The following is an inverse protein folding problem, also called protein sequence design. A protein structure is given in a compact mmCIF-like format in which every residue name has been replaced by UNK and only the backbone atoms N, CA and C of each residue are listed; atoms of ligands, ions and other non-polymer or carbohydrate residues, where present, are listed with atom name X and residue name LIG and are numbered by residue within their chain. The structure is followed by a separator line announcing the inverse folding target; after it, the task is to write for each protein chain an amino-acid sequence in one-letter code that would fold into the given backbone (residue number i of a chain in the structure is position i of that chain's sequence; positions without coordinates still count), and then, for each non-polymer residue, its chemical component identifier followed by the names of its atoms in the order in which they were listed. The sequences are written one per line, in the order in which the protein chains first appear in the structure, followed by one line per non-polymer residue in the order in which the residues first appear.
data_IF_219101020387
#
_entry.id   IF_219101020387
#
_cell.length_a   1.000
_cell.length_b   1.000
_cell.length_c   1.000
_cell.angle_alpha   90.00
_cell.angle_beta   90.00
_cell.angle_gamma   90.00
#
_symmetry.space_group_name_H-M   'P 1'
#
loop_
_entity.id
_entity.type
_entity.pdbx_description
1 polymer ?
#
# COMPACT_ATOMS: atom_id res chain seq x y z
N UNK A 1 8.44 -20.74 11.32
CA UNK A 1 8.82 -19.10 11.85
C UNK A 1 8.28 -18.67 13.11
N UNK A 2 8.57 -17.67 13.75
CA UNK A 2 8.33 -18.07 14.96
C UNK A 2 7.60 -16.25 15.28
N UNK A 3 6.37 -16.33 15.41
CA UNK A 3 5.32 -14.87 15.27
C UNK A 3 5.70 -14.74 16.83
N UNK A 4 6.00 -13.38 16.72
CA UNK A 4 6.76 -12.16 18.14
C UNK A 4 5.39 -11.53 18.33
N UNK A 5 4.26 -11.31 18.77
CA UNK A 5 3.55 -9.79 18.93
C UNK A 5 4.32 -9.55 20.54
N UNK A 6 4.08 -8.27 20.63
CA UNK A 6 4.56 -7.25 21.39
C UNK A 6 3.33 -6.15 21.77
N UNK A 7 2.67 -6.61 23.13
CA UNK A 7 1.52 -5.47 23.11
C UNK A 7 1.89 -4.52 24.48
N UNK A 8 1.60 -3.63 24.09
CA UNK A 8 1.60 -2.71 25.21
C UNK A 8 0.47 -1.25 25.43
N UNK A 9 -0.08 -1.45 26.64
CA UNK A 9 -1.06 0.15 26.72
C UNK A 9 -0.43 1.49 25.97
N UNK A 10 1.02 1.51 25.89
CA UNK A 10 2.07 2.85 25.74
C UNK A 10 2.12 2.08 24.63
N UNK A 11 2.54 3.20 23.10
CA UNK A 11 3.03 2.62 22.28
C UNK A 11 4.30 2.20 22.40
N UNK A 12 5.13 3.79 22.99
CA UNK A 12 6.47 3.50 23.49
C UNK A 12 7.24 2.73 24.14
N UNK A 13 6.76 1.84 24.68
CA UNK A 13 7.51 0.77 25.54
C UNK A 13 7.23 -0.42 24.71
N UNK A 14 6.38 -0.98 23.74
CA UNK A 14 6.04 -1.78 22.75
C UNK A 14 7.71 -1.48 21.81
N UNK A 15 7.64 -0.16 21.39
CA UNK A 15 9.03 0.16 20.75
C UNK A 15 10.47 0.04 21.36
N UNK A 16 10.35 0.27 22.48
CA UNK A 16 11.73 0.58 23.23
C UNK A 16 12.11 -0.90 23.35
N UNK A 17 11.53 -1.76 23.89
CA UNK A 17 11.61 -3.24 23.87
C UNK A 17 12.22 -4.09 22.48
N UNK A 18 11.31 -3.55 21.34
CA UNK A 18 11.75 -4.18 19.56
C UNK A 18 12.90 -3.22 19.21
N UNK A 19 13.51 -1.86 19.97
CA UNK A 19 14.62 -1.57 19.47
C UNK A 19 15.81 -2.47 20.55
N UNK A 20 15.83 -2.52 22.12
CA UNK A 20 16.37 -3.08 22.87
C UNK A 20 17.18 -4.52 22.35
N UNK A 21 15.87 -5.50 22.20
CA UNK A 21 15.82 -6.51 20.80
C UNK A 21 16.82 -6.65 20.02
N UNK A 22 16.39 -5.15 18.54
CA UNK A 22 17.28 -4.97 17.53
C UNK A 22 18.64 -4.72 17.80
N UNK A 23 18.89 -3.68 19.39
CA UNK A 23 20.47 -3.30 19.46
C UNK A 23 21.02 -4.69 19.65
N UNK A 24 20.86 -6.05 19.85
CA UNK A 24 21.12 -7.42 20.39
C UNK A 24 21.20 -8.40 19.14
N UNK A 25 20.78 -8.07 17.88
CA UNK A 25 20.16 -8.65 16.57
C UNK A 25 21.69 -9.26 16.19
N UNK A 26 21.39 -10.49 15.61
CA UNK A 26 22.07 -11.23 14.54
C UNK A 26 22.46 -10.75 13.16
N UNK A 27 23.39 -9.95 13.53
CA UNK A 27 23.92 -9.15 12.24
C UNK A 27 24.59 -9.54 11.36
N UNK A 28 24.38 -11.16 10.87
CA UNK A 28 24.53 -11.84 9.49
C UNK A 28 23.02 -12.00 8.85
N UNK A 29 22.28 -12.01 9.66
CA UNK A 29 20.95 -11.57 8.88
C UNK A 29 20.43 -10.33 8.71
N UNK A 30 19.19 -10.03 7.79
CA UNK A 30 19.22 -8.94 7.45
C UNK A 30 17.68 -8.41 7.98
N UNK A 31 18.14 -7.21 8.58
CA UNK A 31 16.30 -7.06 9.50
C UNK A 31 15.62 -6.09 8.79
N UNK A 32 14.33 -5.85 8.69
CA UNK A 32 13.42 -4.45 7.69
C UNK A 32 12.22 -4.66 8.52
N UNK A 33 12.31 -3.20 9.30
CA UNK A 33 10.98 -2.85 10.13
C UNK A 33 10.43 -2.32 9.25
N UNK A 34 8.92 -2.34 9.10
CA UNK A 34 8.03 -1.81 8.26
C UNK A 34 7.07 -0.67 9.41
N UNK A 35 6.96 0.58 8.82
CA UNK A 35 6.65 1.23 9.87
C UNK A 35 5.51 2.15 8.61
N UNK A 36 4.16 3.19 9.00
CA UNK A 36 3.74 4.25 8.73
C UNK A 36 4.71 5.27 8.34
N UNK A 37 4.42 5.94 7.08
CA UNK A 37 5.67 7.28 6.93
C UNK A 37 5.49 8.10 7.53
N UNK A 38 4.48 8.35 8.93
CA UNK A 38 5.07 9.02 9.71
C UNK A 38 5.85 8.73 11.18
N UNK A 39 5.90 7.65 10.66
CA UNK A 39 6.59 6.97 12.01
C UNK A 39 8.17 6.46 11.97
N UNK A 40 8.66 6.72 10.25
CA UNK A 40 9.88 6.36 9.81
C UNK A 40 10.89 6.38 10.30
N UNK A 41 11.01 8.28 9.89
CA UNK A 41 12.11 9.15 10.47
C UNK A 41 12.44 9.14 11.95
N UNK A 42 11.37 9.16 12.79
CA UNK A 42 11.36 8.89 14.14
C UNK A 42 11.76 7.49 14.78
N UNK A 43 11.61 6.27 14.05
CA UNK A 43 12.19 5.04 14.51
C UNK A 43 13.89 4.78 14.15
N UNK A 44 14.25 5.45 12.44
CA UNK A 44 15.45 5.27 11.99
C UNK A 44 16.50 6.22 13.25
N UNK A 45 15.83 7.26 13.78
CA UNK A 45 16.43 8.24 15.11
C UNK A 45 16.86 7.28 16.03
N UNK A 46 15.51 6.86 16.47
CA UNK A 46 16.07 6.06 18.09
C UNK A 46 17.01 4.68 17.64
N UNK A 47 16.87 4.36 16.33
CA UNK A 47 17.34 3.22 16.51
C UNK A 47 19.22 3.46 16.54
N UNK A 48 19.51 4.49 15.59
CA UNK A 48 21.04 5.14 15.87
C UNK A 48 21.33 5.47 17.10
N UNK A 49 20.35 5.63 17.96
CA UNK A 49 20.65 6.09 19.46
C UNK A 49 20.68 4.86 20.64
N UNK A 50 19.79 4.01 20.08
CA UNK A 50 19.83 2.37 20.60
C UNK A 50 20.98 1.50 20.05
N UNK A 51 21.42 1.66 19.27
CA UNK A 51 22.43 0.78 18.67
C UNK A 51 23.95 1.21 18.87
N UNK A 52 23.67 2.98 19.33
CA UNK A 52 25.30 3.57 18.91
C UNK A 52 25.77 3.22 18.05
N UNK A 53 25.82 3.52 17.07
CA UNK A 53 26.52 3.09 15.78
C UNK A 53 26.09 4.02 14.40
N UNK A 54 26.96 4.66 13.37
CA UNK A 54 27.08 5.49 12.91
C UNK A 54 26.46 4.86 11.31
N UNK A 55 26.57 3.76 11.18
CA UNK A 55 25.93 3.24 10.14
C UNK A 55 24.88 1.71 10.47
N UNK A 56 23.90 1.32 9.84
CA UNK A 56 23.00 -0.01 9.68
C UNK A 56 22.82 -0.61 8.47
N UNK A 57 23.89 -1.19 8.19
CA UNK A 57 24.35 -2.31 7.03
C UNK A 57 22.87 -3.42 6.66
N UNK A 58 22.57 -3.68 7.89
CA UNK A 58 21.58 -4.89 8.32
C UNK A 58 20.53 -4.66 8.50
N UNK A 59 20.57 -3.37 8.48
CA UNK A 59 18.49 -2.81 8.99
C UNK A 59 18.38 -1.97 7.99
N UNK A 60 16.84 -1.78 7.51
CA UNK A 60 16.06 -1.29 6.72
C UNK A 60 15.10 -0.59 7.26
N UNK A 61 14.67 0.64 7.63
CA UNK A 61 13.40 0.94 7.81
C UNK A 61 12.86 2.15 6.65
N UNK A 62 11.22 0.85 6.45
CA UNK A 62 10.30 1.42 5.16
C UNK A 62 9.28 1.17 5.55
N UNK A 63 8.55 1.91 4.20
CA UNK A 63 7.14 1.37 4.33
C UNK A 63 6.76 0.65 3.21
N UNK A 64 5.34 -0.20 3.87
CA UNK A 64 4.98 -1.31 2.48
C UNK A 64 5.10 -0.73 1.16
N UNK A 65 4.93 0.78 0.45
CA UNK A 65 5.09 0.97 -0.82
C UNK A 65 7.05 1.01 -0.71
N UNK A 66 7.69 1.34 -0.11
CA UNK A 66 9.08 1.83 -0.41
C UNK A 66 9.89 -0.05 -0.61
N UNK A 67 9.13 -1.00 0.21
CA UNK A 67 9.50 -2.17 0.46
C UNK A 67 9.34 -2.76 -1.14
N UNK A 68 8.01 -2.68 -1.50
CA UNK A 68 7.51 -3.17 -2.81
C UNK A 68 8.83 -2.59 -4.46
N UNK A 69 8.14 -1.39 -3.53
CA UNK A 69 9.13 -0.44 -4.83
C UNK A 69 10.57 -1.08 -4.79
N UNK A 70 11.50 -1.57 -3.90
CA UNK A 70 13.28 -2.11 -3.84
C UNK A 70 12.66 -3.36 -4.28
N UNK A 71 11.65 -4.34 -3.87
CA UNK A 71 11.61 -5.78 -4.44
C UNK A 71 11.27 -5.23 -6.03
N UNK A 72 10.07 -4.73 -6.63
CA UNK A 72 9.95 -5.06 -7.94
C UNK A 72 10.60 -4.29 -8.84
N UNK A 73 11.83 -3.10 -8.36
CA UNK A 73 13.01 -2.89 -8.99
C UNK A 73 14.11 -3.74 -9.20
N UNK A 74 14.65 -4.57 -7.96
CA UNK A 74 15.49 -5.14 -8.20
C UNK A 74 15.12 -6.98 -8.91
N UNK A 75 14.16 -6.64 -9.31
CA UNK A 75 13.82 -8.09 -9.94
C UNK A 75 13.32 -7.21 -11.44
N UNK A 76 13.32 -6.26 -11.97
CA UNK A 76 13.06 -5.63 -13.23
C UNK A 76 11.89 -5.82 -13.23
N UNK A 77 10.94 -5.44 -12.50
CA UNK A 77 9.61 -4.63 -12.98
C UNK A 77 9.10 -3.28 -13.07
N UNK A 78 9.95 -3.07 -14.66
CA UNK A 78 9.82 -1.61 -15.05
C UNK A 78 8.64 -1.01 -15.31
N UNK A 79 7.33 -1.22 -14.94
CA UNK A 79 6.06 -0.48 -15.14
C UNK A 79 6.11 1.31 -15.14
N UNK A 80 5.58 1.44 -15.64
CA UNK A 80 5.40 3.12 -15.26
C UNK A 80 4.41 3.33 -14.13
N UNK A 81 5.45 4.31 -13.27
CA UNK A 81 4.24 4.30 -12.05
C UNK A 81 3.68 5.89 -12.59
N UNK A 82 2.49 5.79 -12.07
CA UNK A 82 1.32 7.09 -11.87
C UNK A 82 1.84 7.58 -10.57
N UNK A 83 2.21 8.74 -10.40
CA UNK A 83 1.87 9.65 -9.44
C UNK A 83 0.46 10.04 -9.19
N UNK A 84 0.11 10.56 -8.08
CA UNK A 84 -1.21 10.72 -8.06
C UNK A 84 -1.78 12.01 -8.42
N UNK A 85 -1.17 13.55 -9.14
CA UNK A 85 -1.56 14.03 -9.80
C UNK A 85 -1.87 13.48 -11.81
N UNK A 86 -1.41 12.39 -12.09
CA UNK A 86 -1.59 12.36 -13.41
C UNK A 86 -2.56 10.84 -13.29
N UNK A 87 -2.58 10.41 -12.33
CA UNK A 87 -3.40 9.56 -12.32
C UNK A 87 -5.51 10.06 -12.01
N UNK A 88 -5.21 11.71 -11.33
CA UNK A 88 -6.02 12.56 -10.94
C UNK A 88 -6.97 12.64 -12.65
N UNK A 89 -5.59 13.06 -13.70
CA UNK A 89 -5.71 13.93 -14.78
C UNK A 89 -6.30 12.70 -15.89
N UNK A 90 -5.91 11.27 -15.26
CA UNK A 90 -6.34 10.39 -16.15
C UNK A 90 -7.98 10.08 -15.47
N UNK A 91 -8.41 10.26 -14.69
CA UNK A 91 -9.75 9.87 -14.19
C UNK A 91 -10.45 11.11 -14.54
N UNK A 92 -9.87 12.35 -14.67
CA UNK A 92 -10.61 13.76 -15.24
C UNK A 92 -11.16 13.44 -17.12
N UNK A 93 -9.69 12.73 -17.49
CA UNK A 93 -9.90 12.34 -18.76
C UNK A 93 -11.18 11.97 -19.00
N UNK A 94 -10.80 10.85 -18.22
CA UNK A 94 -12.11 9.93 -18.35
C UNK A 94 -13.48 10.13 -18.40
N UNK A 95 -13.75 10.61 -17.05
CA UNK A 95 -14.84 11.43 -16.98
C UNK A 95 -15.75 12.07 -18.35
N UNK A 96 -14.64 13.04 -18.93
CA UNK A 96 -14.86 14.31 -19.60
C UNK A 96 -15.47 13.18 -21.05
N UNK A 97 -14.73 12.08 -21.63
CA UNK A 97 -14.87 11.84 -22.30
C UNK A 97 -15.77 10.65 -22.67
N UNK A 98 -16.37 10.36 -21.34
CA UNK A 98 -17.18 9.56 -21.19
C UNK A 98 -18.78 9.96 -20.67
N UNK A 99 -18.61 11.22 -20.83
CA UNK A 99 -20.24 12.32 -20.16
C UNK A 99 -21.44 11.92 -20.52
N UNK A 100 -21.36 11.01 -21.69
CA UNK A 100 -22.69 10.99 -22.05
C UNK A 100 -23.15 9.56 -21.16
N UNK A 101 -22.44 8.59 -20.94
CA UNK A 101 -22.99 7.20 -20.54
C UNK A 101 -22.54 7.40 -19.07
N UNK A 102 -22.28 8.55 -18.18
CA UNK A 102 -22.51 8.74 -16.98
C UNK A 102 -24.38 9.32 -16.34
N UNK A 103 -24.20 9.07 -15.37
CA UNK A 103 -25.90 8.97 -15.47
C UNK A 103 -26.06 10.24 -13.64
N UNK A 104 -24.83 10.06 -12.63
CA UNK A 104 -24.95 10.90 -11.71
C UNK A 104 -23.86 12.17 -11.93
N UNK A 105 -22.83 11.59 -12.56
CA UNK A 105 -21.71 12.44 -12.21
C UNK A 105 -21.41 13.67 -13.37
N UNK A 106 -22.30 13.17 -14.15
CA UNK A 106 -22.06 14.05 -15.15
C UNK A 106 -21.82 15.74 -15.13
N UNK A 107 -23.27 16.10 -13.91
CA UNK A 107 -23.12 17.37 -13.55
C UNK A 107 -21.73 17.44 -12.50
N UNK A 108 -21.13 16.89 -11.83
CA UNK A 108 -20.03 16.82 -11.10
C UNK A 108 -18.44 17.10 -11.44
N UNK A 109 -18.82 16.31 -12.74
CA UNK A 109 -17.58 16.84 -13.76
C UNK A 109 -16.60 18.16 -13.52
N UNK A 110 -17.94 19.05 -13.60
CA UNK A 110 -17.55 20.45 -13.67
C UNK A 110 -16.72 20.85 -12.08
N UNK A 111 -17.35 20.11 -11.06
CA UNK A 111 -16.62 20.57 -10.06
C UNK A 111 -15.24 20.90 -9.60
N UNK A 112 -14.21 21.66 -9.46
CA UNK A 112 -12.82 21.34 -8.56
C UNK A 112 -12.81 20.38 -7.45
N UNK A 113 -11.85 19.43 -7.92
CA UNK A 113 -11.70 18.35 -6.82
C UNK A 113 -12.33 17.37 -7.05
N UNK A 114 -13.15 17.35 -7.89
CA UNK A 114 -15.04 15.64 -7.94
C UNK A 114 -13.31 14.77 -8.29
N UNK A 115 -12.33 14.53 -9.62
CA UNK A 115 -11.85 13.99 -9.65
C UNK A 115 -10.68 13.67 -9.06
N UNK A 116 -10.49 14.41 -7.90
CA UNK A 116 -9.39 13.66 -6.70
C UNK A 116 -10.12 12.98 -5.94
N UNK A 117 -11.52 13.90 -5.40
CA UNK A 117 -12.32 12.79 -4.72
C UNK A 117 -12.56 11.49 -4.95
N UNK A 118 -12.55 11.30 -6.42
CA UNK A 118 -13.58 10.11 -7.00
C UNK A 118 -12.02 9.06 -7.32
N UNK A 119 -10.91 10.31 -7.40
CA UNK A 119 -9.28 9.12 -7.35
C UNK A 119 -9.35 8.37 -5.71
N UNK A 120 -9.71 9.04 -4.70
CA UNK A 120 -9.04 8.49 -3.30
C UNK A 120 -10.34 7.77 -3.32
N UNK A 121 -11.66 7.72 -3.72
CA UNK A 121 -12.46 6.79 -3.76
C UNK A 121 -12.02 5.29 -4.16
N UNK A 122 -11.49 5.39 -5.39
CA UNK A 122 -10.77 4.29 -5.91
C UNK A 122 -9.92 3.60 -5.16
N UNK A 123 -8.73 4.80 -4.80
CA UNK A 123 -7.65 3.98 -3.92
C UNK A 123 -8.00 3.75 -2.71
N UNK A 124 -9.15 4.01 -1.74
CA UNK A 124 -9.98 3.34 -0.91
C UNK A 124 -10.23 1.61 -1.34
N UNK A 125 -11.21 1.41 -2.22
CA UNK A 125 -11.57 0.25 -2.72
C UNK A 125 -10.27 -0.55 -3.02
N UNK A 126 -9.46 -0.18 -3.84
CA UNK A 126 -8.15 -0.60 -4.04
C UNK A 126 -7.48 -1.15 -2.94
N UNK A 127 -7.35 -0.27 -1.89
CA UNK A 127 -6.41 -0.67 -0.31
C UNK A 127 -7.77 -1.69 0.24
N UNK A 128 -8.53 -1.93 0.28
CA UNK A 128 -9.61 -3.06 0.77
C UNK A 128 -9.94 -4.02 -0.50
N UNK A 129 -9.00 -4.23 -1.36
CA UNK A 129 -9.18 -5.70 -2.77
C UNK A 129 -10.49 -5.49 -2.93
N UNK A 130 -10.84 -4.40 -3.19
CA UNK A 130 -12.47 -4.52 -4.09
C UNK A 130 -11.92 -4.02 -5.30
N UNK A 131 -12.61 -4.72 -6.42
CA UNK A 131 -12.81 -4.47 -7.56
C UNK A 131 -13.53 -4.05 -8.32
N UNK A 132 -13.44 -3.46 -9.70
CA UNK A 132 -14.87 -3.17 -10.15
C UNK A 132 -15.91 -3.82 -10.71
N UNK A 133 -15.52 -5.80 -10.40
CA UNK A 133 -16.46 -6.67 -10.22
C UNK A 133 -17.07 -6.41 -9.02
N UNK A 134 -16.63 -6.13 -8.08
CA UNK A 134 -17.09 -6.22 -6.77
C UNK A 134 -18.09 -5.53 -6.45
N UNK A 135 -18.05 -4.36 -7.23
CA UNK A 135 -19.43 -3.19 -6.85
C UNK A 135 -20.64 -3.93 -7.15
N UNK A 136 -21.34 -3.94 -6.31
CA UNK A 136 -22.88 -4.64 -6.00
C UNK A 136 -23.61 -2.93 -6.28
N UNK A 137 -24.25 -2.94 -7.64
CA UNK A 137 -25.45 -2.00 -8.06
C UNK A 137 -26.75 -2.17 -7.54
N UNK A 138 -26.90 -2.80 -6.59
CA UNK A 138 -28.10 -3.45 -6.58
C UNK A 138 -28.35 -2.72 -4.84
N UNK A 139 -28.26 -1.80 -4.76
CA UNK A 139 -28.40 -1.72 -3.23
C UNK A 139 -30.20 -1.05 -2.88
N UNK A 140 -30.68 -1.37 -1.67
CA UNK A 140 -32.19 -1.06 -1.55
C UNK A 140 -32.26 0.56 -1.47
N UNK A 141 -31.43 1.60 -1.87
CA UNK A 141 -30.98 2.73 -2.28
C UNK A 141 -31.09 3.41 -3.88
N UNK A 142 -31.95 3.47 -4.36
CA UNK A 142 -31.73 4.33 -6.14
C UNK A 142 -30.70 5.28 -6.28
N UNK A 143 -30.80 6.32 -5.61
CA UNK A 143 -29.50 7.19 -5.30
C UNK A 143 -28.69 6.50 -5.15
N UNK A 144 -27.81 5.80 -4.77
CA UNK A 144 -26.70 4.98 -3.97
C UNK A 144 -26.37 4.56 -5.63
N UNK A 145 -27.07 3.49 -6.07
CA UNK A 145 -27.17 2.21 -7.01
C UNK A 145 -26.09 3.50 -8.30
N UNK A 146 -27.20 4.45 -8.73
CA UNK A 146 -27.02 5.71 -9.41
C UNK A 146 -25.13 5.71 -9.44
N UNK A 147 -24.66 6.20 -8.36
CA UNK A 147 -23.69 6.44 -8.02
C UNK A 147 -22.35 5.34 -8.19
N UNK A 148 -22.91 4.16 -7.12
CA UNK A 148 -21.94 2.79 -7.70
C UNK A 148 -21.84 2.52 -8.93
N UNK A 149 -22.83 2.64 -9.82
CA UNK A 149 -22.85 2.60 -11.56
C UNK A 149 -21.60 3.39 -12.15
N UNK A 150 -21.66 4.32 -11.83
CA UNK A 150 -20.50 5.35 -12.33
C UNK A 150 -19.23 5.44 -11.73
N UNK A 151 -19.22 4.85 -10.71
CA UNK A 151 -18.00 4.82 -9.80
C UNK A 151 -17.49 3.59 -10.59
N UNK A 152 -17.95 2.37 -10.86
CA UNK A 152 -17.41 1.19 -11.08
C UNK A 152 -16.96 1.43 -12.54
N UNK A 153 -18.20 2.39 -13.23
CA UNK A 153 -17.45 2.57 -14.85
C UNK A 153 -16.28 3.17 -15.03
N UNK A 154 -16.08 4.04 -13.63
CA UNK A 154 -14.92 4.73 -13.88
C UNK A 154 -13.54 4.19 -13.39
N UNK A 155 -13.85 3.30 -12.38
CA UNK A 155 -13.04 2.68 -11.86
C UNK A 155 -12.47 1.74 -13.05
N UNK A 156 -13.35 0.90 -13.43
CA UNK A 156 -12.73 0.00 -14.62
C UNK A 156 -12.34 0.74 -15.74
N UNK A 157 -12.60 1.84 -16.43
CA UNK A 157 -11.90 2.58 -17.22
C UNK A 157 -10.54 3.21 -17.19
N UNK A 158 -10.28 3.21 -15.80
CA UNK A 158 -8.99 3.71 -15.02
C UNK A 158 -8.29 2.01 -14.60
N UNK A 159 -8.74 0.90 -14.77
CA UNK A 159 -7.76 -0.32 -14.91
C UNK A 159 -7.53 -0.47 -16.16
N UNK A 160 -8.50 -0.56 -17.37
CA UNK A 160 -8.12 -0.87 -18.61
C UNK A 160 -6.74 0.29 -18.59
N UNK A 161 -7.27 1.59 -18.53
CA UNK A 161 -6.07 2.41 -18.92
C UNK A 161 -4.53 1.98 -18.53
N UNK A 162 -4.14 1.68 -16.85
CA UNK A 162 -3.37 1.09 -16.31
C UNK A 162 -2.60 -0.25 -16.61
N UNK A 163 -3.52 -1.25 -17.74
CA UNK A 163 -2.91 -2.23 -18.20
C UNK A 163 -2.54 -2.14 -19.30
N UNK A 164 -2.18 -0.55 -19.80
CA UNK A 164 -1.32 -0.32 -21.18
C UNK A 164 0.01 0.54 -21.02
N UNK A 165 0.89 -0.55 -19.99
CA UNK A 165 2.02 -0.09 -19.64
C UNK A 165 2.37 0.61 -18.47
N UNK A 166 1.27 1.11 -17.32
CA UNK A 166 1.14 2.06 -16.49
C UNK A 166 0.66 1.09 -15.06
N UNK A 167 1.30 1.58 -13.96
CA UNK A 167 0.68 1.04 -12.38
C UNK A 167 0.50 2.04 -11.61
N UNK A 168 0.10 1.76 -10.29
CA UNK A 168 0.04 2.89 -9.55
C UNK A 168 0.88 2.59 -8.20
N UNK A 169 0.31 2.81 -6.87
CA UNK A 169 1.00 2.44 -5.77
C UNK A 169 0.55 1.26 -5.44
N UNK A 170 -0.67 0.94 -5.58
CA UNK A 170 -1.75 -0.04 -5.05
C UNK A 170 -1.71 -1.15 -5.84
N UNK A 171 -1.59 -1.16 -7.27
CA UNK A 171 -1.46 -2.29 -8.42
C UNK A 171 0.11 -2.73 -7.79
N UNK A 172 1.01 -1.96 -7.39
CA UNK A 172 2.27 -2.13 -6.82
C UNK A 172 2.79 -3.61 -5.95
N UNK A 173 1.82 -2.95 -4.85
CA UNK A 173 1.28 -3.61 -3.84
C UNK A 173 0.76 -4.64 -4.05
N UNK A 174 -0.11 -5.02 -4.57
CA UNK A 174 -0.67 -6.41 -5.09
C UNK A 174 0.29 -7.46 -5.59
N UNK A 175 0.80 -6.83 -6.75
CA UNK A 175 2.15 -7.44 -7.89
C UNK A 175 3.01 -8.05 -7.07
N UNK A 176 3.37 -7.00 -5.64
CA UNK A 176 4.69 -7.28 -5.05
C UNK A 176 4.44 -8.38 -3.98
N UNK A 177 3.16 -8.65 -3.56
CA UNK A 177 2.25 -9.73 -2.50
C UNK A 177 2.59 -10.99 -3.47
N UNK A 178 1.91 -10.83 -4.65
CA UNK A 178 1.80 -11.97 -5.79
C UNK A 178 3.27 -12.80 -6.33
N UNK A 179 4.15 -11.70 -5.90
CA UNK A 179 5.78 -11.99 -6.87
C UNK A 179 6.83 -12.60 -5.38
N UNK A 180 6.14 -12.84 -3.96
CA UNK A 180 7.15 -13.04 -3.11
C UNK A 180 6.91 -14.58 -2.87
N UNK A 181 8.12 -14.57 -3.21
CA UNK A 181 8.80 -16.45 -3.08
C UNK A 181 9.76 -16.73 -1.44
N UNK A 182 9.97 -18.26 -1.85
CA UNK A 182 10.69 -18.77 -0.75
C UNK A 182 12.25 -18.08 -0.84
N UNK A 183 12.66 -17.59 -2.10
CA UNK A 183 13.94 -17.27 -2.25
C UNK A 183 14.36 -15.91 -1.92
N UNK A 184 13.24 -14.91 -1.50
CA UNK A 184 12.59 -13.72 -1.82
C UNK A 184 13.39 -12.60 -0.54
N UNK A 185 12.67 -13.37 0.70
CA UNK A 185 13.65 -12.81 1.73
C UNK A 185 14.22 -14.16 2.22
N UNK A 186 15.20 -14.78 2.15
CA UNK A 186 15.34 -15.76 3.06
C UNK A 186 16.41 -15.28 4.23
N UNK A 187 16.53 -15.49 5.21
CA UNK A 187 17.59 -14.99 6.48
C UNK A 187 17.45 -13.68 6.08
N UNK A 188 15.99 -13.09 6.29
CA UNK A 188 15.16 -11.81 6.65
C UNK A 188 14.33 -11.93 7.48
N UNK A 189 14.92 -10.77 8.82
CA UNK A 189 13.52 -10.95 9.73
C UNK A 189 12.65 -9.91 9.56
N UNK A 190 11.41 -9.77 9.75
CA UNK A 190 10.33 -8.50 9.46
C UNK A 190 9.71 -8.40 10.78
N UNK A 191 9.78 -6.77 11.13
CA UNK A 191 9.14 -6.64 12.26
C UNK A 191 8.01 -5.19 12.14
N UNK A 192 7.19 -5.07 12.69
CA UNK A 192 5.54 -3.96 11.87
C UNK A 192 5.44 -3.20 13.50
N UNK A 193 5.49 -1.85 13.12
CA UNK A 193 5.49 -1.29 14.15
C UNK A 193 5.16 -0.07 13.93
N UNK A 194 3.88 0.82 15.12
CA UNK A 194 3.61 2.04 14.54
C UNK A 194 2.14 2.03 14.06
N UNK A 195 1.54 0.78 13.71
CA UNK A 195 0.56 0.49 12.74
C UNK A 195 -0.99 0.10 14.05
N UNK A 196 -1.76 0.74 13.64
CA UNK A 196 -3.05 0.92 14.40
C UNK A 196 -3.87 -0.43 13.98
N UNK A 197 -3.95 -0.30 12.52
CA UNK A 197 -4.87 -1.03 11.89
C UNK A 197 -3.61 -1.63 10.49
N UNK A 198 -4.13 -2.64 9.74
CA UNK A 198 -3.52 -3.15 8.66
C UNK A 198 -4.67 -3.38 7.33
N UNK A 199 -4.66 -2.51 6.03
CA UNK A 199 -5.79 -2.35 5.29
C UNK A 199 -5.41 -3.83 4.45
N UNK A 200 -6.69 -4.44 3.75
CA UNK A 200 -6.58 -5.92 3.87
C UNK A 200 -5.18 -6.57 2.38
N UNK A 201 -5.03 -5.20 2.04
CA UNK A 201 -4.11 -5.18 0.62
C UNK A 201 -2.61 -5.43 1.51
N UNK A 202 -2.39 -5.12 2.65
CA UNK A 202 -1.50 -5.17 4.25
C UNK A 202 -0.94 -6.32 4.36
N UNK A 203 -2.02 -6.20 4.77
CA UNK A 203 -2.69 -8.12 5.11
C UNK A 203 -2.00 -9.05 4.41
N UNK A 204 -2.58 -8.99 2.83
CA UNK A 204 -2.55 -10.12 2.12
C UNK A 204 -0.55 -10.34 1.43
N UNK A 205 0.12 -8.74 1.91
CA UNK A 205 1.52 -8.79 2.03
C UNK A 205 1.90 -9.29 3.38
N UNK A 206 1.68 -9.59 4.53
CA UNK A 206 2.11 -9.71 5.55
C UNK A 206 1.92 -11.31 5.70
N UNK A 207 0.63 -11.79 5.01
CA UNK A 207 0.72 -13.20 4.79
C UNK A 207 2.16 -14.04 4.03
N UNK A 208 1.63 -13.31 2.67
CA UNK A 208 3.19 -14.01 1.77
C UNK A 208 4.41 -13.87 2.80
N UNK A 209 4.51 -12.95 3.46
CA UNK A 209 6.38 -12.55 4.06
C UNK A 209 5.86 -13.80 4.70
N UNK A 210 4.97 -14.05 5.68
CA UNK A 210 4.67 -15.10 6.75
C UNK A 210 5.06 -16.33 5.84
N UNK A 211 4.57 -16.78 4.60
CA UNK A 211 4.10 -18.04 4.56
C UNK A 211 6.10 -18.34 3.84
N UNK A 212 7.11 -17.26 3.26
CA UNK A 212 8.06 -17.82 2.44
C UNK A 212 8.98 -16.53 3.19
N UNK A 213 9.29 -16.12 4.13
CA UNK A 213 10.29 -15.97 5.50
C UNK A 213 10.73 -17.04 6.66
N UNK A 214 11.59 -17.54 6.53
CA UNK A 214 12.10 -18.80 7.61
C UNK A 214 12.43 -17.57 8.63
#
# INVERSE_FOLDING_TARGET
MTLNLYVSLLNRKSEDSLLSTLSKRDKTKKHIIIAPDRCTLDIEKRLFDYTSQDSLIDLDVLTFSRLANKFLTTNNFNEKILNKNSAVAIIKKILIDNKDKLVNFKKAINFNGFSSELYNTICLFKSCDINPSDIDEQTSFNALNLKLKDIKFVYQKYEDFLQNNYTDSFNRLSLFASKISSESYKDTNFYFVGFEDFTKQQLQIIRALIKYSS
#
